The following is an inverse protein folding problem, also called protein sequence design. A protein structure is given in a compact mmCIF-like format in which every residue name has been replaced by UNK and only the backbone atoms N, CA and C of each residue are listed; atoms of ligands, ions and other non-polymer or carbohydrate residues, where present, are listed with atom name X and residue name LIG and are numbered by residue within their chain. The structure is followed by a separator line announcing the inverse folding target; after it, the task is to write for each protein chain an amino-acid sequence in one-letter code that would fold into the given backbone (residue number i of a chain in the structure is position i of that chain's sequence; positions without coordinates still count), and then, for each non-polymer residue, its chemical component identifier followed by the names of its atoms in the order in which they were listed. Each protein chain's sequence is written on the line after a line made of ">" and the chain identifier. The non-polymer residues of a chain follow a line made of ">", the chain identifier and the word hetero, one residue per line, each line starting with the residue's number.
data_IF_198641455424
#
_entry.id   IF_198641455424
#
_cell.length_a   1.000
_cell.length_b   1.000
_cell.length_c   1.000
_cell.angle_alpha   90.00
_cell.angle_beta   90.00
_cell.angle_gamma   90.00
#
_symmetry.space_group_name_H-M   'P 1'
#
loop_
_entity.id
_entity.type
_entity.pdbx_description
1 polymer ?
#
# COMPACT_ATOMS: atom_id res chain seq x y z
N UNK A 1 -23.11 2.21 -15.72
CA UNK A 1 -23.05 0.76 -16.81
C UNK A 1 -22.06 1.16 -17.63
N UNK A 2 -21.80 0.05 -18.25
CA UNK A 2 -20.38 0.43 -19.43
C UNK A 2 -20.39 -0.42 -20.20
N UNK A 3 -20.34 0.17 -21.43
CA UNK A 3 -20.44 -0.71 -22.78
C UNK A 3 -19.17 -1.49 -23.00
N UNK A 4 -19.74 -3.10 -23.70
CA UNK A 4 -18.83 -3.70 -23.95
C UNK A 4 -18.74 -4.37 -25.45
N UNK A 5 -17.84 -4.94 -25.85
CA UNK A 5 -18.13 -5.65 -27.11
C UNK A 5 -17.74 -7.50 -27.22
N UNK A 6 -18.49 -7.89 -27.52
CA UNK A 6 -17.79 -9.62 -27.05
C UNK A 6 -16.80 -9.80 -28.74
N UNK A 7 -16.08 -11.16 -28.85
CA UNK A 7 -15.19 -11.57 -29.70
C UNK A 7 -15.89 -12.04 -30.88
N UNK A 8 -17.17 -11.84 -30.95
CA UNK A 8 -18.25 -12.46 -32.35
C UNK A 8 -18.73 -10.93 -32.34
N UNK A 9 -18.30 -9.81 -32.07
CA UNK A 9 -18.93 -8.35 -32.46
C UNK A 9 -20.49 -7.92 -32.01
N UNK A 10 -21.14 -8.98 -31.31
CA UNK A 10 -22.17 -8.35 -30.43
C UNK A 10 -21.74 -7.06 -29.16
N UNK A 11 -22.60 -6.61 -29.18
CA UNK A 11 -22.25 -5.05 -28.20
C UNK A 11 -23.28 -5.48 -26.94
N UNK A 12 -23.33 -5.31 -25.71
CA UNK A 12 -23.78 -5.44 -24.56
C UNK A 12 -23.50 -4.77 -23.62
N UNK A 13 -24.02 -4.50 -22.45
CA UNK A 13 -23.73 -3.58 -21.35
C UNK A 13 -23.37 -4.30 -20.15
N UNK A 14 -22.42 -4.16 -19.09
CA UNK A 14 -22.44 -4.63 -17.53
C UNK A 14 -23.20 -3.34 -16.87
N UNK A 15 -23.98 -3.88 -16.04
CA UNK A 15 -24.21 -3.28 -14.86
C UNK A 15 -23.21 -3.25 -13.55
N UNK A 16 -22.59 -2.25 -13.70
CA UNK A 16 -21.46 -2.49 -12.48
C UNK A 16 -22.31 -1.67 -11.54
N UNK A 17 -21.72 -2.00 -10.24
CA UNK A 17 -21.97 -1.42 -8.89
C UNK A 17 -20.44 -1.28 -8.04
N UNK A 18 -20.25 -0.17 -8.21
CA UNK A 18 -19.30 0.25 -6.81
C UNK A 18 -19.37 0.53 -5.72
N UNK A 19 -19.13 -0.21 -4.65
CA UNK A 19 -19.45 -1.08 -2.92
C UNK A 19 -18.35 -0.78 -2.39
N UNK A 20 -18.57 -0.35 -0.91
CA UNK A 20 -17.71 -0.53 -0.18
C UNK A 20 -17.14 -1.45 0.40
N UNK A 21 -16.13 -2.19 1.65
CA UNK A 21 -15.71 -3.58 1.57
C UNK A 21 -16.79 -4.63 2.08
N UNK A 22 -17.16 -3.97 3.30
CA UNK A 22 -18.52 -4.78 4.07
C UNK A 22 -19.24 -5.41 3.03
N UNK A 23 -19.67 -4.48 2.09
CA UNK A 23 -21.14 -4.56 1.26
C UNK A 23 -20.45 -5.58 -0.31
N UNK A 24 -18.94 -5.49 -0.56
CA UNK A 24 -18.57 -6.42 -1.29
C UNK A 24 -18.01 -7.83 -1.14
N UNK A 25 -17.88 -7.69 0.36
CA UNK A 25 -17.60 -9.46 0.87
C UNK A 25 -18.52 -10.02 1.00
N UNK A 26 -19.53 -9.37 1.45
CA UNK A 26 -21.29 -9.62 1.85
C UNK A 26 -21.84 -9.92 0.52
N UNK A 27 -21.48 -9.57 -0.70
CA UNK A 27 -21.86 -9.97 -2.18
C UNK A 27 -21.54 -11.09 -2.43
N UNK A 28 -20.05 -11.09 -2.13
CA UNK A 28 -19.13 -12.06 -2.30
C UNK A 28 -19.90 -13.78 -1.65
N UNK A 29 -20.23 -13.66 -0.61
CA UNK A 29 -20.95 -14.98 -0.06
C UNK A 29 -22.25 -15.56 -0.63
N UNK A 30 -22.79 -14.26 -1.60
CA UNK A 30 -24.15 -14.57 -2.15
C UNK A 30 -24.01 -14.97 -3.88
N UNK A 31 -22.78 -15.46 -4.00
CA UNK A 31 -22.44 -16.44 -5.72
C UNK A 31 -22.70 -17.20 -5.42
N UNK A 32 -23.91 -17.92 -6.07
CA UNK A 32 -24.27 -19.18 -6.37
C UNK A 32 -25.85 -19.53 -5.56
N UNK A 33 -26.00 -18.48 -4.85
CA UNK A 33 -27.57 -18.64 -3.90
C UNK A 33 -28.27 -18.10 -4.93
N UNK A 34 -29.10 -18.84 -4.83
CA UNK A 34 -30.73 -19.26 -5.97
C UNK A 34 -31.26 -17.90 -6.13
N UNK A 35 -31.42 -17.09 -4.70
CA UNK A 35 -32.64 -16.15 -4.49
C UNK A 35 -32.10 -15.25 -4.49
N UNK A 36 -30.70 -14.62 -4.39
CA UNK A 36 -30.04 -13.62 -4.74
C UNK A 36 -29.93 -13.77 -6.61
N UNK A 37 -29.20 -14.74 -7.22
CA UNK A 37 -29.31 -15.00 -8.95
C UNK A 37 -30.66 -14.68 -9.45
N UNK A 38 -31.75 -14.91 -9.01
CA UNK A 38 -33.15 -14.40 -9.34
C UNK A 38 -33.05 -13.19 -9.41
N UNK A 39 -33.19 -12.17 -7.86
CA UNK A 39 -32.74 -11.30 -7.82
C UNK A 39 -32.61 -10.25 -9.02
N UNK A 40 -31.36 -10.73 -9.24
CA UNK A 40 -29.85 -10.36 -9.75
C UNK A 40 -30.63 -10.30 -11.16
N UNK A 41 -31.00 -11.09 -11.58
CA UNK A 41 -31.88 -11.55 -13.12
C UNK A 41 -32.72 -10.05 -13.18
N UNK A 42 -33.64 -10.47 -12.14
CA UNK A 42 -35.13 -9.43 -12.43
C UNK A 42 -34.60 -7.60 -12.71
N UNK A 43 -33.54 -7.51 -11.66
CA UNK A 43 -32.53 -6.33 -12.25
C UNK A 43 -31.77 -6.24 -13.63
N UNK A 44 -31.54 -6.88 -14.04
CA UNK A 44 -30.69 -7.31 -15.21
C UNK A 44 -32.06 -6.62 -16.28
N UNK A 45 -32.94 -7.75 -15.99
CA UNK A 45 -34.40 -7.34 -17.35
C UNK A 45 -34.84 -6.25 -17.03
N UNK A 46 -35.41 -5.66 -15.75
CA UNK A 46 -35.55 -4.22 -15.60
C UNK A 46 -34.83 -3.54 -16.24
N UNK A 47 -33.47 -3.55 -16.15
CA UNK A 47 -32.58 -2.02 -16.48
C UNK A 47 -32.77 -2.51 -18.19
N UNK A 48 -32.54 -3.78 -18.80
CA UNK A 48 -32.40 -3.74 -19.66
C UNK A 48 -33.73 -3.19 -20.55
N UNK A 49 -34.76 -2.79 -20.22
CA UNK A 49 -36.09 -2.33 -21.11
C UNK A 49 -35.83 -0.67 -21.12
N UNK A 50 -34.61 -0.36 -20.36
CA UNK A 50 -34.27 0.99 -20.59
C UNK A 50 -33.28 1.41 -21.39
N UNK A 51 -33.00 0.27 -22.04
CA UNK A 51 -31.33 0.17 -22.95
C UNK A 51 -32.19 0.86 -24.32
N UNK A 52 -31.65 1.74 -25.08
CA UNK A 52 -32.04 2.28 -26.24
C UNK A 52 -31.35 0.73 -27.24
N UNK A 53 -30.22 0.21 -27.10
CA UNK A 53 -30.28 -1.01 -27.73
C UNK A 53 -29.04 -1.42 -26.56
N UNK A 54 -29.01 -3.12 -27.05
CA UNK A 54 -27.88 -3.96 -26.35
C UNK A 54 -29.45 -4.61 -25.34
N UNK A 55 -28.38 -5.49 -24.60
CA UNK A 55 -28.77 -6.11 -23.05
C UNK A 55 -28.01 -6.26 -22.06
N UNK A 56 -28.28 -6.33 -20.93
CA UNK A 56 -27.55 -6.79 -19.82
C UNK A 56 -26.65 -7.82 -19.78
N UNK A 57 -25.17 -7.88 -20.03
CA UNK A 57 -24.77 -9.36 -20.16
C UNK A 57 -24.33 -10.09 -18.55
N UNK A 58 -23.57 -9.05 -17.87
CA UNK A 58 -23.06 -9.09 -16.67
C UNK A 58 -23.65 -8.19 -15.49
N UNK A 59 -23.90 -8.65 -14.37
CA UNK A 59 -23.69 -7.53 -13.00
C UNK A 59 -22.45 -7.97 -12.36
N UNK A 60 -21.72 -7.08 -12.58
CA UNK A 60 -20.33 -7.16 -11.76
C UNK A 60 -20.34 -6.06 -10.45
N UNK A 61 -19.56 -5.95 -9.40
CA UNK A 61 -19.06 -4.72 -8.38
C UNK A 61 -17.81 -5.21 -8.07
N UNK A 62 -17.41 -4.01 -8.07
CA UNK A 62 -16.14 -3.14 -8.10
C UNK A 62 -16.05 -3.12 -6.70
N UNK A 63 -14.87 -3.11 -5.81
CA UNK A 63 -14.52 -2.14 -4.77
C UNK A 63 -14.27 -1.17 -4.47
N UNK A 64 -15.05 -0.09 -4.01
CA UNK A 64 -14.96 1.21 -3.93
C UNK A 64 -13.26 1.12 -3.16
N UNK A 65 -12.28 1.26 -4.15
CA UNK A 65 -10.86 1.89 -3.27
C UNK A 65 -10.77 3.57 -2.91
N UNK A 66 -11.36 4.34 -3.39
CA UNK A 66 -11.97 6.21 -3.53
C UNK A 66 -11.78 6.27 -2.11
N UNK A 67 -12.14 5.65 -1.16
CA UNK A 67 -12.39 6.29 0.41
C UNK A 67 -11.12 5.71 0.61
N UNK A 68 -10.12 4.96 -0.15
CA UNK A 68 -8.73 4.43 0.93
C UNK A 68 -7.87 5.24 0.81
N UNK A 69 -7.09 5.43 1.70
CA UNK A 69 -5.87 6.49 1.60
C UNK A 69 -4.82 6.04 0.44
N UNK A 70 -4.81 7.38 -0.19
CA UNK A 70 -4.00 7.63 -1.89
C UNK A 70 -2.32 6.79 -1.35
N UNK A 71 -1.92 6.43 -2.20
CA UNK A 71 -0.18 6.14 -1.89
C UNK A 71 0.37 7.40 -2.10
N UNK A 72 1.08 7.74 -1.41
CA UNK A 72 1.66 8.73 -1.40
C UNK A 72 3.14 8.27 -2.66
N UNK A 73 3.66 8.86 -3.16
CA UNK A 73 4.72 8.76 -4.70
C UNK A 73 5.72 7.70 -3.99
N UNK A 74 6.38 6.98 -4.89
CA UNK A 74 7.48 6.48 -4.34
C UNK A 74 8.69 7.38 -4.61
N UNK A 75 9.74 7.62 -3.48
CA UNK A 75 10.61 8.39 -3.97
C UNK A 75 11.45 8.62 -4.73
N UNK A 76 11.87 9.34 -5.30
CA UNK A 76 13.31 9.09 -6.11
C UNK A 76 14.49 9.35 -5.55
N UNK A 77 15.07 8.19 -5.33
CA UNK A 77 16.60 8.47 -4.23
C UNK A 77 17.61 8.85 -5.02
N UNK A 78 18.36 8.96 -4.65
CA UNK A 78 19.65 9.46 -5.58
C UNK A 78 20.50 8.36 -5.68
N UNK A 79 20.66 8.15 -4.26
CA UNK A 79 21.51 6.57 -3.81
C UNK A 79 21.07 5.70 -3.65
N UNK A 80 21.22 4.78 -4.61
CA UNK A 80 20.30 3.22 -4.34
C UNK A 80 20.99 2.37 -4.91
N UNK A 81 21.16 0.78 -3.54
CA UNK A 81 21.29 -0.17 -4.18
C UNK A 81 20.56 -0.94 -5.45
N UNK A 82 20.67 -2.11 -5.91
CA UNK A 82 19.89 -2.83 -6.61
C UNK A 82 18.89 -3.41 -5.92
N UNK A 83 19.26 -3.80 -4.99
CA UNK A 83 18.17 -4.77 -3.78
C UNK A 83 17.36 -3.17 -3.04
N UNK A 84 17.35 -2.25 -2.91
CA UNK A 84 16.58 -1.32 -2.64
C UNK A 84 15.80 -0.42 -3.57
N UNK A 85 16.19 -0.64 -5.09
CA UNK A 85 15.35 -0.44 -6.02
C UNK A 85 14.39 -1.21 -6.28
N UNK A 86 14.57 -2.79 -6.66
CA UNK A 86 14.10 -3.38 -6.90
C UNK A 86 12.89 -3.63 -5.32
N UNK A 87 13.24 -3.21 -4.19
CA UNK A 87 12.18 -3.34 -2.89
C UNK A 87 11.16 -2.40 -3.39
N UNK A 88 11.68 -0.87 -4.01
CA UNK A 88 10.30 -0.48 -4.33
C UNK A 88 9.92 -0.50 -5.35
N UNK A 89 10.17 -1.02 -6.15
CA UNK A 89 9.26 -1.54 -7.83
C UNK A 89 8.12 -2.95 -7.21
N UNK A 90 8.46 -3.96 -6.31
CA UNK A 90 7.92 -5.05 -6.14
C UNK A 90 7.15 -4.43 -5.39
N UNK A 91 7.00 -3.20 -4.35
CA UNK A 91 5.87 -2.35 -3.54
C UNK A 91 5.08 -1.98 -4.35
N UNK A 92 5.53 -0.82 -5.61
CA UNK A 92 4.51 -0.62 -6.19
C UNK A 92 3.52 -1.37 -7.30
N UNK A 93 3.97 -2.43 -7.50
CA UNK A 93 3.73 -3.64 -8.41
C UNK A 93 2.15 -3.98 -7.33
N UNK A 94 3.02 -4.59 -6.12
CA UNK A 94 2.31 -4.94 -4.85
C UNK A 94 0.70 -4.05 -4.64
N UNK A 95 1.25 -3.01 -4.77
CA UNK A 95 -0.02 -1.67 -4.59
C UNK A 95 -0.97 -1.41 -5.59
N UNK A 96 -0.45 -1.45 -6.71
CA UNK A 96 -1.55 -1.45 -8.25
C UNK A 96 -2.39 -2.71 -7.72
N UNK A 97 -1.95 -3.91 -7.67
CA UNK A 97 -2.82 -4.75 -7.43
C UNK A 97 -3.95 -4.47 -6.58
N UNK A 98 -4.27 -3.48 -6.10
CA UNK A 98 -5.32 -3.59 -4.96
C UNK A 98 -5.11 -4.10 -3.95
N UNK A 99 -4.83 -5.28 -3.85
CA UNK A 99 -4.97 -6.07 -2.35
C UNK A 99 -3.70 -6.54 -1.92
N UNK A 100 -2.45 -6.01 -2.34
CA UNK A 100 -0.97 -6.24 -2.19
C UNK A 100 -0.32 -5.00 -0.98
N UNK A 101 -1.29 -4.43 -0.27
CA UNK A 101 -0.48 -3.80 0.69
C UNK A 101 -0.02 -3.85 1.63
N UNK A 102 -0.67 -4.84 2.28
CA UNK A 102 0.50 -6.11 3.44
C UNK A 102 1.70 -6.39 3.20
N UNK A 103 1.79 -6.75 2.13
CA UNK A 103 3.15 -7.83 1.22
C UNK A 103 3.69 -6.02 1.00
N UNK A 104 3.23 -5.36 0.17
CA UNK A 104 3.76 -3.94 -0.17
C UNK A 104 4.60 -3.17 1.09
N UNK A 105 4.02 -3.31 2.40
CA UNK A 105 4.72 -2.71 3.71
C UNK A 105 5.83 -3.40 3.96
N UNK A 106 6.31 -4.80 3.45
CA UNK A 106 7.67 -5.82 3.93
C UNK A 106 8.12 -4.85 2.62
N UNK A 107 7.73 -4.79 1.43
CA UNK A 107 8.81 -4.19 0.58
C UNK A 107 9.35 -2.81 0.76
N UNK A 108 8.49 -2.06 1.35
CA UNK A 108 8.85 -0.54 1.92
C UNK A 108 9.88 -0.55 2.82
N UNK A 109 9.37 -1.39 3.89
CA UNK A 109 10.62 -1.73 5.22
C UNK A 109 11.95 -2.32 4.65
N UNK A 110 12.00 -3.14 3.81
CA UNK A 110 13.07 -3.65 3.24
C UNK A 110 14.16 -2.30 2.51
N UNK A 111 13.18 -1.69 1.48
CA UNK A 111 13.72 -0.41 1.06
C UNK A 111 13.97 0.28 2.07
N UNK A 112 13.42 1.00 2.77
CA UNK A 112 13.80 2.12 3.96
C UNK A 112 15.59 1.39 4.41
N UNK A 113 15.33 0.15 4.69
CA UNK A 113 16.24 -0.70 6.08
C UNK A 113 17.72 -0.86 4.71
N UNK A 114 17.61 -0.86 3.64
CA UNK A 114 18.83 -1.00 2.77
C UNK A 114 18.90 0.49 2.48
N UNK A 115 18.12 1.02 1.79
CA UNK A 115 18.60 2.75 2.12
C UNK A 115 19.62 3.53 2.97
N UNK A 116 18.85 3.24 4.18
CA UNK A 116 19.40 3.28 5.66
C UNK A 116 21.07 2.77 5.85
N UNK A 117 21.04 1.61 5.35
CA UNK A 117 22.34 0.81 5.64
C UNK A 117 23.60 1.91 4.40
N UNK A 118 23.06 2.32 3.18
CA UNK A 118 23.93 2.64 2.21
C UNK A 118 23.99 4.18 2.57
N UNK A 119 23.35 5.02 3.50
CA UNK A 119 23.92 6.42 3.51
C UNK A 119 24.53 6.26 5.11
N UNK A 120 24.73 5.14 5.58
CA UNK A 120 25.77 5.13 7.32
C UNK A 120 26.76 4.64 6.16
N UNK A 121 26.80 3.83 5.36
CA UNK A 121 28.20 3.38 4.91
C UNK A 121 28.35 4.08 4.55
N UNK A 122 28.38 5.27 3.56
CA UNK A 122 28.80 6.47 2.75
C UNK A 122 29.44 7.45 3.86
N UNK A 123 28.10 7.67 5.03
CA UNK A 123 28.69 8.81 5.63
C UNK A 123 29.63 8.45 6.83
N UNK A 124 30.53 6.79 6.93
CA UNK A 124 31.34 6.16 7.63
C UNK A 124 30.62 6.08 8.87
N UNK A 125 29.15 5.49 9.32
CA UNK A 125 28.72 5.27 10.48
C UNK A 125 28.87 3.68 10.49
N UNK A 126 29.20 3.32 11.36
CA UNK A 126 29.37 1.68 11.46
C UNK A 126 28.20 1.10 11.82
N UNK A 127 27.73 0.27 10.80
CA UNK A 127 26.16 -0.60 10.71
C UNK A 127 27.13 -1.98 10.69
N UNK A 128 26.59 -2.55 11.65
CA UNK A 128 27.13 -4.39 11.62
C UNK A 128 25.74 -5.28 10.77
N UNK A 129 26.78 -6.43 10.11
CA UNK A 129 25.91 -6.86 9.40
C UNK A 129 24.95 -7.58 9.94
N UNK A 130 23.42 -7.47 9.98
CA UNK A 130 22.00 -7.94 10.15
C UNK A 130 21.92 -7.27 11.40
N UNK A 131 22.39 -5.87 11.63
CA UNK A 131 22.02 -5.04 12.55
C UNK A 131 20.26 -4.52 12.57
N UNK A 132 19.63 -4.44 13.15
CA UNK A 132 18.17 -4.33 13.33
C UNK A 132 18.16 -2.52 12.84
N UNK A 133 16.96 -2.52 11.96
CA UNK A 133 16.34 -1.25 11.28
C UNK A 133 16.46 -0.29 12.75
N UNK A 134 15.28 -0.43 13.33
CA UNK A 134 15.56 0.41 14.47
C UNK A 134 17.10 1.01 15.15
N UNK A 135 17.58 -0.07 15.27
CA UNK A 135 19.39 0.44 16.11
C UNK A 135 20.01 1.52 14.91
N UNK A 136 19.81 1.03 13.12
CA UNK A 136 20.24 2.23 12.52
C UNK A 136 20.12 3.18 12.32
N UNK A 137 18.60 3.16 12.27
CA UNK A 137 18.11 4.62 12.16
C UNK A 137 18.82 5.44 13.16
N UNK A 138 18.68 5.30 14.41
CA UNK A 138 18.92 5.67 15.22
C UNK A 138 20.62 6.07 14.99
N UNK A 139 21.48 5.28 15.19
CA UNK A 139 23.13 5.96 14.40
C UNK A 139 22.70 6.63 13.57
N UNK A 140 21.98 6.27 12.54
CA UNK A 140 21.59 7.54 11.30
C UNK A 140 21.16 9.43 12.01
N UNK A 141 20.00 9.35 12.61
CA UNK A 141 19.77 10.12 13.41
C UNK A 141 21.07 11.12 14.11
N UNK A 142 21.68 9.89 14.32
CA UNK A 142 22.92 10.98 15.83
C UNK A 142 23.74 11.32 15.16
N UNK A 143 24.30 10.37 14.09
CA UNK A 143 25.54 10.80 13.25
C UNK A 143 25.85 11.27 12.37
N UNK A 144 24.60 11.33 11.64
CA UNK A 144 24.59 11.30 10.00
C UNK A 144 24.54 13.10 10.18
N UNK A 145 25.76 13.68 9.39
CA UNK A 145 25.93 15.24 9.50
C UNK A 145 24.49 16.15 8.71
N UNK A 146 23.80 15.83 8.11
CA UNK A 146 22.66 16.53 7.52
C UNK A 146 21.82 16.23 7.81
N UNK A 147 21.21 15.25 9.24
CA UNK A 147 20.38 14.84 9.96
C UNK A 147 20.65 15.73 11.73
N UNK A 148 21.67 16.27 11.61
CA UNK A 148 21.92 16.85 13.36
C UNK A 148 21.25 18.19 12.69
N UNK A 149 20.62 18.77 13.65
CA UNK A 149 19.31 19.82 12.99
C UNK A 149 19.26 20.49 14.08
N UNK A 150 19.69 22.07 13.93
CA UNK A 150 20.39 22.35 15.43
C UNK A 150 19.70 23.85 15.04
N UNK A 151 18.49 24.34 13.88
CA UNK A 151 17.76 24.95 13.89
C UNK A 151 16.32 25.41 14.48
N UNK A 152 15.18 26.30 14.45
CA UNK A 152 14.33 26.42 14.90
C UNK A 152 13.68 25.19 15.37
N UNK A 153 13.29 25.37 16.56
CA UNK A 153 12.14 24.35 17.20
C UNK A 153 13.17 22.57 16.91
N UNK A 154 14.03 23.07 17.19
CA UNK A 154 14.62 21.77 17.16
C UNK A 154 15.05 20.45 18.04
N UNK A 155 13.96 20.86 18.61
CA UNK A 155 13.75 19.64 20.42
C UNK A 155 12.14 18.79 19.25
N UNK A 156 11.46 20.15 19.31
CA UNK A 156 10.14 19.51 19.04
C UNK A 156 10.59 18.36 17.04
N UNK A 157 11.36 18.71 16.49
CA UNK A 157 11.77 18.14 15.49
C UNK A 157 11.82 16.97 15.87
N UNK A 158 12.93 17.10 16.70
CA UNK A 158 13.34 15.84 17.46
C UNK A 158 12.79 14.35 17.86
N UNK A 159 11.89 14.89 18.53
CA UNK A 159 10.64 14.59 18.74
C UNK A 159 9.56 13.61 18.07
N UNK A 160 9.64 14.35 16.92
CA UNK A 160 8.76 13.72 15.83
C UNK A 160 9.93 12.47 15.17
N UNK A 161 11.37 12.62 15.13
CA UNK A 161 12.12 11.60 14.56
C UNK A 161 12.18 10.70 15.84
N UNK A 162 11.90 10.78 17.37
CA UNK A 162 11.64 9.57 18.05
C UNK A 162 10.37 9.11 17.68
N UNK A 163 9.61 9.52 17.41
CA UNK A 163 8.09 8.74 17.27
C UNK A 163 8.06 8.17 16.25
N UNK A 164 8.65 8.47 14.95
CA UNK A 164 9.38 7.69 13.54
C UNK A 164 9.98 6.63 14.23
N UNK A 165 11.30 6.55 14.91
CA UNK A 165 12.08 4.98 15.18
C UNK A 165 10.71 4.15 16.07
N UNK A 166 9.76 5.08 16.94
CA UNK A 166 8.44 3.81 17.50
C UNK A 166 7.62 3.42 16.27
N UNK A 167 7.26 4.18 15.40
CA UNK A 167 6.48 3.62 14.00
C UNK A 167 7.39 2.61 13.39
N UNK A 168 8.68 2.89 12.94
CA UNK A 168 9.16 1.60 12.40
C UNK A 168 9.30 0.35 13.39
N UNK A 169 9.46 0.49 14.40
CA UNK A 169 9.37 -1.07 15.58
C UNK A 169 8.01 -1.42 15.49
N UNK A 170 6.97 -0.66 15.54
CA UNK A 170 5.70 -0.97 15.40
C UNK A 170 5.41 -2.06 13.79
N UNK A 171 5.85 -1.48 12.96
CA UNK A 171 5.92 -1.90 11.90
C UNK A 171 6.55 -2.96 11.71
N UNK A 172 7.92 -3.06 12.18
CA UNK A 172 8.47 -4.39 12.57
C UNK A 172 7.93 -5.58 12.66
N UNK A 173 6.96 -5.36 14.19
CA UNK A 173 6.09 -6.77 14.73
C UNK A 173 4.83 -6.87 13.53
N UNK A 174 4.14 -5.72 13.12
CA UNK A 174 3.19 -5.80 12.39
C UNK A 174 3.46 -7.02 11.44
N UNK A 175 4.81 -6.58 10.78
CA UNK A 175 5.16 -7.52 8.97
C UNK A 175 5.36 -8.98 10.14
N UNK A 176 6.18 -8.98 10.79
CA UNK A 176 6.41 -10.25 11.63
C UNK A 176 4.84 -11.31 12.10
N UNK A 177 4.09 -10.30 12.01
CA UNK A 177 2.94 -10.82 12.80
C UNK A 177 1.58 -11.03 11.74
N UNK A 178 1.86 -10.26 10.70
CA UNK A 178 0.69 -10.48 9.66
C UNK A 178 1.44 -11.66 8.55
N UNK A 179 1.94 -12.20 8.74
CA UNK A 179 2.34 -13.73 8.08
C UNK A 179 1.42 -14.49 7.48
N UNK A 180 1.13 -15.41 6.81
CA UNK A 180 0.16 -16.18 6.36
C UNK A 180 0.20 -17.80 6.76
N UNK A 181 1.62 -17.62 7.77
CA UNK A 181 1.87 -18.68 8.32
C UNK A 181 1.19 -19.53 9.76
N UNK A 182 0.36 -18.26 10.26
CA UNK A 182 -0.39 -18.90 11.35
C UNK A 182 -2.10 -18.48 11.48
N UNK A 183 -2.97 -19.86 11.67
CA UNK A 183 -4.23 -19.65 11.29
C UNK A 183 -5.03 -18.66 12.19
N UNK A 184 -4.49 -17.89 13.34
CA UNK A 184 -4.75 -16.59 14.11
C UNK A 184 -5.38 -15.50 13.17
N UNK A 185 -6.41 -15.37 12.51
CA UNK A 185 -7.49 -14.58 12.27
C UNK A 185 -7.04 -13.06 12.57
N UNK A 186 -6.93 -12.41 11.69
CA UNK A 186 -6.81 -11.06 10.69
C UNK A 186 -5.67 -10.84 10.48
N UNK A 187 -5.44 -11.02 9.15
CA UNK A 187 -4.78 -10.20 7.92
C UNK A 187 -4.78 -8.57 8.37
N UNK A 188 -3.61 -7.62 8.19
CA UNK A 188 -4.00 -6.39 8.89
C UNK A 188 -5.06 -5.90 7.57
N UNK A 189 -6.14 -4.53 7.92
CA UNK A 189 -6.80 -4.40 6.53
C UNK A 189 -5.86 -3.62 5.79
N UNK A 190 -6.47 -2.79 4.60
CA UNK A 190 -5.53 -2.63 3.28
C UNK A 190 -5.49 -1.28 3.59
N UNK A 191 -6.00 -0.29 4.48
CA UNK A 191 -6.22 0.60 4.86
C UNK A 191 -5.19 1.33 5.60
N UNK A 192 -4.96 0.60 6.78
CA UNK A 192 -4.00 0.67 7.92
C UNK A 192 -2.45 0.07 6.93
N UNK A 193 -2.47 -1.01 6.55
CA UNK A 193 -1.06 -1.20 5.43
C UNK A 193 -0.52 -0.07 4.60
N UNK A 194 -1.68 0.97 3.62
CA UNK A 194 -1.39 1.87 3.23
C UNK A 194 -0.72 2.86 4.04
N UNK A 195 -1.74 3.27 5.11
CA UNK A 195 -1.34 4.18 6.22
C UNK A 195 0.13 3.93 6.64
N UNK A 196 0.85 3.01 6.86
CA UNK A 196 1.66 2.48 7.03
C UNK A 196 2.55 2.62 5.99
N UNK A 197 2.43 2.25 4.42
CA UNK A 197 3.68 2.34 3.92
C UNK A 197 3.52 4.03 3.64
N UNK A 198 2.38 4.44 3.91
CA UNK A 198 2.94 6.27 3.26
C UNK A 198 3.98 7.11 4.45
N UNK A 199 3.41 6.56 5.76
CA UNK A 199 4.35 7.09 6.76
C UNK A 199 5.70 6.45 6.31
N UNK A 200 6.15 5.29 5.52
CA UNK A 200 7.68 4.90 5.57
C UNK A 200 7.70 6.32 4.33
N UNK A 201 7.39 5.85 3.41
CA UNK A 201 7.73 6.47 1.93
C UNK A 201 7.85 7.97 2.42
N UNK A 202 7.30 8.81 3.43
CA UNK A 202 7.01 10.06 3.61
C UNK A 202 8.51 10.13 4.44
N UNK A 203 8.89 9.60 5.34
CA UNK A 203 10.25 9.18 5.96
C UNK A 203 11.47 9.31 4.82
N UNK A 204 11.50 8.33 3.41
CA UNK A 204 12.08 8.35 2.60
C UNK A 204 12.53 9.47 2.21
N UNK A 205 11.35 10.18 1.23
CA UNK A 205 11.49 11.34 1.04
C UNK A 205 11.74 12.28 1.59
N UNK A 206 11.11 12.55 2.86
CA UNK A 206 12.38 13.59 3.85
C UNK A 206 14.15 13.05 3.76
N UNK A 207 14.40 12.08 4.35
CA UNK A 207 15.64 11.50 4.39
C UNK A 207 16.38 12.08 2.79
N UNK A 208 15.60 11.68 1.65
CA UNK A 208 16.26 11.38 0.58
C UNK A 208 16.75 13.38 0.24
N UNK A 209 15.59 14.46 0.54
CA UNK A 209 15.88 15.81 0.79
C UNK A 209 16.61 16.25 1.57
N UNK A 210 16.90 15.84 2.69
CA UNK A 210 18.14 15.99 3.94
C UNK A 210 19.30 16.12 3.24
N UNK A 211 19.82 14.05 2.72
CA UNK A 211 21.01 13.98 2.18
C UNK A 211 21.49 14.76 0.90
N UNK A 212 20.24 15.42 0.04
CA UNK A 212 20.44 15.83 -1.33
C UNK A 212 20.93 17.52 -0.96
N UNK A 213 20.30 17.82 -0.19
CA UNK A 213 20.89 19.27 0.65
C UNK A 213 22.33 18.87 1.30
#
# INVERSE_FOLDING_TARGET
>A
MEAATNSFGDDFCVLLATVGFEDYAQLGEQIGDRNSEHTYRLIANATTDLLPSGYIRFIAVRLNTDDMPNAVESPDLSILSSTVERALEDADKLIASGQGATSALDRVHTALHGYLNVLCREAGIAVDPGEKMTSVFKKFREQHPKLLYDGPRSNEVGMVFKGAATIIEAVNTLRNNASVAHPNEEVMPQAEAMFLINLIRSLLHFIEMKVRE
#
